data_IF_903314124921
#
_entry.id   IF_903314124921
#
_cell.length_a   1.000
_cell.length_b   1.000
_cell.length_c   1.000
_cell.angle_alpha   90.00
_cell.angle_beta   90.00
_cell.angle_gamma   90.00
#
_symmetry.space_group_name_H-M   'P 1'
#
loop_
_entity.id
_entity.type
_entity.pdbx_description
1 polymer ?
#
# COMPACT_ATOMS: atom_id res chain seq x y z
N UNK A 1 -12.81 -28.56 11.33
CA UNK A 1 -11.35 -28.44 11.45
C UNK A 1 -10.38 -27.82 10.61
N UNK A 2 -10.15 -26.66 11.10
CA UNK A 2 -9.33 -25.38 10.95
C UNK A 2 -7.71 -25.85 11.10
N UNK A 3 -6.80 -26.46 10.06
CA UNK A 3 -5.48 -26.73 10.19
C UNK A 3 -4.97 -25.30 11.07
N UNK A 4 -3.85 -25.50 11.57
CA UNK A 4 -3.41 -24.45 12.51
C UNK A 4 -2.19 -23.58 11.71
N UNK A 5 -2.50 -22.77 10.95
CA UNK A 5 -1.26 -21.96 10.41
C UNK A 5 -0.23 -21.88 10.97
N UNK A 6 0.60 -22.53 10.44
CA UNK A 6 1.62 -22.90 11.24
C UNK A 6 2.11 -21.70 11.00
N UNK A 7 2.66 -21.13 12.73
CA UNK A 7 3.71 -19.72 12.16
C UNK A 7 5.03 -20.16 11.48
N UNK A 8 5.17 -19.49 10.19
CA UNK A 8 6.71 -19.84 9.45
C UNK A 8 7.86 -18.96 10.32
N UNK A 9 7.59 -18.13 11.53
CA UNK A 9 8.24 -17.28 12.55
C UNK A 9 9.47 -18.44 13.16
N UNK A 10 10.21 -19.27 11.88
CA UNK A 10 11.72 -19.74 12.61
C UNK A 10 12.92 -18.60 12.32
N UNK A 11 13.53 -18.17 13.84
CA UNK A 11 14.00 -16.97 13.66
C UNK A 11 15.24 -17.44 12.44
N UNK A 12 15.24 -17.06 11.43
CA UNK A 12 16.03 -17.49 10.10
C UNK A 12 16.98 -16.02 10.76
N UNK A 13 18.03 -15.99 10.65
CA UNK A 13 18.73 -14.79 10.97
C UNK A 13 19.10 -14.75 9.61
N UNK A 14 18.21 -14.02 8.57
CA UNK A 14 18.68 -13.60 7.48
C UNK A 14 19.71 -12.95 6.89
N UNK A 15 20.48 -13.40 6.73
CA UNK A 15 21.98 -13.19 6.36
C UNK A 15 21.88 -12.13 5.70
N UNK A 16 22.24 -10.72 5.84
CA UNK A 16 21.42 -9.52 5.30
C UNK A 16 22.22 -9.24 3.64
N UNK A 17 21.86 -10.07 2.68
CA UNK A 17 22.30 -9.97 1.14
C UNK A 17 22.96 -8.48 0.73
N UNK A 18 23.92 -8.48 0.64
CA UNK A 18 24.97 -7.14 0.23
C UNK A 18 24.35 -5.98 -1.03
N UNK A 19 23.57 -6.92 -1.80
CA UNK A 19 22.60 -6.73 -3.18
C UNK A 19 21.40 -5.89 -2.39
N UNK A 20 20.78 -6.97 -2.09
CA UNK A 20 19.42 -6.27 -0.94
C UNK A 20 19.85 -5.14 -0.42
N UNK A 21 20.87 -4.82 0.44
CA UNK A 21 20.99 -3.65 1.26
C UNK A 21 21.10 -2.46 0.89
N UNK A 22 22.03 -2.87 -0.86
CA UNK A 22 22.10 -1.94 -1.53
C UNK A 22 20.89 -1.13 -2.32
N UNK A 23 20.11 -1.68 -2.33
CA UNK A 23 18.42 -1.53 -3.00
C UNK A 23 18.14 -0.52 -2.00
N UNK A 24 17.82 -1.48 -0.47
CA UNK A 24 16.93 -0.65 0.31
C UNK A 24 17.36 0.50 1.12
N UNK A 25 18.20 0.75 0.56
CA UNK A 25 19.25 2.13 1.25
C UNK A 25 18.27 3.42 0.75
N UNK A 26 17.99 3.86 -0.32
CA UNK A 26 17.53 4.40 -1.63
C UNK A 26 15.56 4.29 -1.58
N UNK A 27 15.35 3.47 -0.52
CA UNK A 27 13.72 3.62 -0.22
C UNK A 27 12.96 4.37 0.76
N UNK A 28 12.44 5.47 0.36
CA UNK A 28 11.48 6.10 1.12
C UNK A 28 10.54 5.12 1.85
N UNK A 29 10.71 5.28 3.13
CA UNK A 29 9.51 4.08 3.54
C UNK A 29 8.65 5.15 4.57
N UNK A 30 8.43 6.61 4.08
CA UNK A 30 7.60 7.75 5.01
C UNK A 30 6.16 6.98 4.50
N UNK A 31 6.22 7.34 3.57
CA UNK A 31 4.50 6.40 3.24
C UNK A 31 4.61 5.16 3.59
N UNK A 32 5.19 3.92 3.23
CA UNK A 32 4.99 2.39 3.63
C UNK A 32 4.54 2.52 5.35
N UNK A 33 5.41 3.46 6.40
CA UNK A 33 5.11 3.43 8.18
C UNK A 33 3.70 4.00 8.13
N UNK A 34 3.37 5.15 7.11
CA UNK A 34 2.42 5.98 7.52
C UNK A 34 1.10 5.02 7.06
N UNK A 35 0.97 4.42 6.31
CA UNK A 35 0.22 3.51 5.82
C UNK A 35 0.04 2.07 6.61
N UNK A 36 1.35 1.21 6.92
CA UNK A 36 1.24 0.70 8.08
C UNK A 36 0.72 1.24 9.62
N UNK A 37 0.82 1.99 9.97
CA UNK A 37 -0.05 2.60 11.09
C UNK A 37 -1.65 2.80 11.19
N UNK A 38 -2.37 2.84 10.28
CA UNK A 38 -3.32 2.88 9.67
C UNK A 38 -4.35 2.17 10.49
N UNK A 39 -5.26 2.36 11.10
CA UNK A 39 -6.56 1.16 11.68
C UNK A 39 -7.15 0.70 10.57
N UNK A 40 -7.93 -0.21 11.07
CA UNK A 40 -8.96 -0.77 9.62
C UNK A 40 -9.92 0.53 9.35
N UNK A 41 -10.67 1.28 10.23
CA UNK A 41 -12.01 2.29 9.67
C UNK A 41 -10.74 3.07 9.02
N UNK A 42 -9.60 3.66 9.41
CA UNK A 42 -9.02 4.52 8.46
C UNK A 42 -8.72 3.84 7.22
N UNK A 43 -8.63 2.89 7.19
CA UNK A 43 -8.19 2.26 5.51
C UNK A 43 -9.49 2.06 4.61
N UNK A 44 -10.48 1.75 5.56
CA UNK A 44 -12.11 1.83 4.83
C UNK A 44 -12.41 3.49 4.42
N UNK A 45 -12.32 4.51 5.37
CA UNK A 45 -12.66 5.95 5.24
C UNK A 45 -11.67 6.33 3.59
N UNK A 46 -10.29 5.93 3.99
CA UNK A 46 -9.62 6.68 2.86
C UNK A 46 -9.82 5.75 1.37
N UNK A 47 -10.12 4.64 1.46
CA UNK A 47 -11.15 3.92 0.26
C UNK A 47 -12.05 4.55 -0.52
N UNK A 48 -12.44 5.01 0.65
CA UNK A 48 -13.97 5.54 -0.10
C UNK A 48 -13.70 7.09 -0.89
N UNK A 49 -12.89 7.97 0.04
CA UNK A 49 -12.15 8.81 -0.16
C UNK A 49 -11.51 8.99 -1.90
N UNK A 50 -11.18 7.62 -2.02
CA UNK A 50 -10.32 7.49 -3.46
C UNK A 50 -11.46 7.27 -4.10
N UNK A 51 -12.05 6.10 -3.75
CA UNK A 51 -13.57 6.10 -4.92
C UNK A 51 -13.87 7.09 -5.34
N UNK A 52 -14.43 7.90 -4.33
CA UNK A 52 -14.86 9.50 -4.58
C UNK A 52 -14.13 9.97 -5.74
N UNK A 53 -12.87 10.39 -5.60
CA UNK A 53 -11.57 10.93 -6.01
C UNK A 53 -11.40 10.41 -7.45
N UNK A 54 -11.58 9.03 -7.85
CA UNK A 54 -11.46 8.44 -9.09
C UNK A 54 -12.69 8.89 -9.85
N UNK A 55 -13.95 8.73 -9.29
CA UNK A 55 -15.11 9.06 -9.96
C UNK A 55 -15.62 10.65 -10.60
N UNK A 56 -15.03 11.77 -9.57
CA UNK A 56 -14.68 12.94 -10.01
C UNK A 56 -13.46 13.18 -11.32
N UNK A 57 -12.85 12.59 -11.35
CA UNK A 57 -11.54 12.82 -12.38
C UNK A 57 -11.99 11.90 -13.51
N UNK A 58 -12.95 10.83 -13.53
CA UNK A 58 -13.71 10.57 -14.38
C UNK A 58 -14.33 11.72 -15.49
N UNK A 59 -15.14 12.02 -14.61
CA UNK A 59 -16.35 13.52 -14.76
C UNK A 59 -15.57 14.43 -15.44
N UNK A 60 -14.31 15.05 -15.07
CA UNK A 60 -13.75 15.82 -15.41
C UNK A 60 -13.03 15.85 -16.83
N UNK A 61 -12.75 14.37 -16.66
CA UNK A 61 -12.02 13.76 -18.39
C UNK A 61 -12.66 13.56 -19.42
N UNK A 62 -13.82 13.22 -19.09
CA UNK A 62 -15.26 13.12 -19.95
C UNK A 62 -15.89 14.77 -20.43
N UNK A 63 -15.74 15.78 -19.42
CA UNK A 63 -15.79 17.00 -19.42
C UNK A 63 -15.06 18.03 -20.45
N UNK A 64 -13.29 17.25 -20.13
CA UNK A 64 -12.92 18.09 -21.17
C UNK A 64 -12.62 17.20 -22.41
N UNK A 65 -12.72 16.29 -22.92
CA UNK A 65 -13.28 15.52 -23.79
C UNK A 65 -14.01 16.49 -24.45
N UNK A 66 -15.48 16.39 -23.96
CA UNK A 66 -16.59 16.91 -25.05
C UNK A 66 -16.10 18.57 -25.07
N UNK A 67 -15.20 19.21 -24.83
CA UNK A 67 -14.86 20.56 -24.96
C UNK A 67 -14.12 20.58 -26.19
N UNK A 68 -13.17 19.67 -26.54
CA UNK A 68 -12.39 19.50 -28.16
C UNK A 68 -13.24 19.15 -29.12
#
# INVERSE_FOLDING_TARGET
>A
MAEPVRSRASAVAVDLDPVIEAYKRDIDRTLIRENLRRSVDERFARLVALQGFAAELRRAGREAHRRR
#
